data_IF_630766781374
#
_entry.id   IF_630766781374
#
_cell.length_a   1.000
_cell.length_b   1.000
_cell.length_c   1.000
_cell.angle_alpha   90.00
_cell.angle_beta   90.00
_cell.angle_gamma   90.00
#
_symmetry.space_group_name_H-M   'P 1'
#
loop_
_entity.id
_entity.type
_entity.pdbx_description
1 polymer ?
#
# COMPACT_ATOMS: atom_id res chain seq x y z
N UNK A 1 18.02 0.55 -4.61
CA UNK A 1 16.66 -0.16 -4.94
C UNK A 1 16.12 -0.09 -3.77
N UNK A 2 15.02 0.34 -3.06
CA UNK A 2 14.71 0.20 -1.60
C UNK A 2 12.60 -0.76 -1.77
N UNK A 3 12.33 -1.31 -1.23
CA UNK A 3 11.37 -2.03 -1.52
C UNK A 3 10.42 -1.43 0.13
N UNK A 4 9.36 -0.75 -0.01
CA UNK A 4 8.61 -0.24 1.19
C UNK A 4 7.47 -1.87 1.60
N UNK A 5 7.79 -1.84 2.51
CA UNK A 5 6.48 -3.35 3.32
C UNK A 5 5.84 -2.47 3.85
N UNK A 6 4.77 -2.53 3.62
CA UNK A 6 3.55 -2.59 5.22
C UNK A 6 2.91 -3.89 4.96
N UNK A 7 2.51 -3.40 6.83
CA UNK A 7 1.87 -4.81 7.17
C UNK A 7 0.75 -4.04 7.98
N UNK A 8 -0.94 -4.38 6.94
CA UNK A 8 -1.77 -3.51 7.41
C UNK A 8 -2.67 -4.74 8.46
N UNK A 9 -3.04 -4.17 9.53
CA UNK A 9 -4.50 -4.71 10.29
C UNK A 9 -5.55 -4.37 10.00
N UNK A 10 -6.30 -5.23 9.37
CA UNK A 10 -7.42 -4.62 8.41
C UNK A 10 -8.70 -5.35 9.57
N UNK A 11 -10.41 -4.47 9.50
CA UNK A 11 -10.76 -4.47 9.83
C UNK A 11 -11.78 -6.01 9.36
N UNK A 12 -11.90 -7.24 10.13
CA UNK A 12 -12.15 -8.53 9.59
C UNK A 12 -13.55 -8.56 8.47
N UNK A 13 -14.43 -7.61 8.94
CA UNK A 13 -15.47 -7.41 8.37
C UNK A 13 -15.38 -6.43 7.30
N UNK A 14 -14.68 -5.88 6.84
CA UNK A 14 -14.44 -5.03 6.19
C UNK A 14 -12.64 -5.61 4.95
N UNK A 15 -12.79 -6.79 5.15
CA UNK A 15 -11.91 -7.56 3.85
C UNK A 15 -12.48 -6.94 2.40
N UNK A 16 -13.62 -6.98 1.96
CA UNK A 16 -13.91 -6.17 0.57
C UNK A 16 -13.21 -4.86 0.56
N UNK A 17 -13.81 -4.51 1.29
CA UNK A 17 -13.43 -2.52 1.53
C UNK A 17 -12.12 -2.53 1.23
N UNK A 18 -11.11 -2.99 1.57
CA UNK A 18 -9.93 -3.30 1.57
C UNK A 18 -9.35 -3.90 0.51
N UNK A 19 -9.77 -4.81 -0.02
CA UNK A 19 -9.58 -5.09 -1.00
C UNK A 19 -9.38 -4.37 -2.56
N UNK A 20 -11.03 -3.45 -2.54
CA UNK A 20 -10.98 -2.64 -3.21
C UNK A 20 -9.86 -1.52 -3.04
N UNK A 21 -9.64 -1.27 -1.67
CA UNK A 21 -8.43 -0.13 -1.29
C UNK A 21 -6.99 -0.32 -2.39
N UNK A 22 -6.91 -1.95 -2.04
CA UNK A 22 -5.69 -2.31 -2.09
C UNK A 22 -5.45 -2.33 -4.07
N UNK A 23 -6.69 -2.15 -4.28
CA UNK A 23 -6.62 -2.42 -5.51
C UNK A 23 -6.33 -1.13 -6.79
N UNK A 24 -6.81 -0.21 -5.85
CA UNK A 24 -6.88 1.45 -6.21
C UNK A 24 -5.48 1.92 -6.19
N UNK A 25 -4.47 1.46 -5.61
CA UNK A 25 -3.26 1.67 -5.32
C UNK A 25 -2.37 1.33 -5.98
N UNK A 26 -2.08 0.12 -6.81
CA UNK A 26 -1.40 -0.86 -7.73
C UNK A 26 -0.96 0.18 -8.95
N UNK A 27 -2.08 0.99 -9.66
CA UNK A 27 -1.69 1.48 -10.47
C UNK A 27 -1.23 2.97 -10.00
N UNK A 28 -1.54 3.00 -9.22
CA UNK A 28 -1.48 4.93 -8.87
C UNK A 28 0.36 4.74 -8.42
N UNK A 29 0.59 3.90 -7.55
CA UNK A 29 2.18 3.60 -7.53
C UNK A 29 2.95 3.50 -8.46
N UNK A 30 2.34 2.65 -9.65
CA UNK A 30 3.22 2.54 -10.80
C UNK A 30 3.25 3.60 -11.73
N UNK A 31 2.11 4.49 -11.92
CA UNK A 31 2.34 5.74 -12.29
C UNK A 31 3.12 6.76 -11.61
N UNK A 32 3.49 6.37 -9.99
CA UNK A 32 3.88 7.95 -9.50
C UNK A 32 5.14 7.34 -9.65
N UNK A 33 6.11 6.74 -10.33
CA UNK A 33 7.82 6.31 -10.28
C UNK A 33 8.02 5.08 -9.50
N UNK A 34 6.93 4.28 -9.08
CA UNK A 34 7.33 2.81 -8.23
C UNK A 34 6.88 1.48 -9.12
N UNK A 35 7.45 0.58 -8.75
CA UNK A 35 6.96 -0.77 -9.03
C UNK A 35 6.10 -1.28 -7.70
N UNK A 36 4.77 -1.49 -8.01
CA UNK A 36 4.20 -2.21 -7.17
C UNK A 36 3.84 -3.89 -7.43
N UNK A 37 4.78 -4.45 -6.69
CA UNK A 37 4.83 -5.80 -6.24
C UNK A 37 3.15 -6.66 -5.70
N UNK A 38 2.51 -6.18 -5.79
CA UNK A 38 1.27 -6.23 -5.41
C UNK A 38 0.79 -6.50 -3.61
N UNK A 39 -0.30 -6.70 -3.39
CA UNK A 39 -1.12 -7.36 -2.02
C UNK A 39 -0.70 -9.01 -1.74
N UNK A 40 -0.82 -8.79 -0.37
CA UNK A 40 -0.79 -10.13 -0.08
C UNK A 40 -2.17 -10.43 1.14
N UNK A 41 -2.80 -10.63 0.73
CA UNK A 41 -4.28 -10.89 1.31
C UNK A 41 -4.07 -12.16 2.27
N UNK A 42 -5.16 -11.98 3.29
CA UNK A 42 -5.24 -12.97 4.50
C UNK A 42 -6.08 -14.28 3.71
N UNK A 43 -5.92 -15.85 3.83
CA UNK A 43 -5.75 -16.78 3.54
C UNK A 43 -5.91 -18.08 4.48
N UNK A 44 -5.13 -18.17 5.14
CA UNK A 44 -4.83 -19.47 6.32
C UNK A 44 -4.33 -18.49 7.17
N UNK A 45 -4.48 -18.82 8.65
CA UNK A 45 -3.59 -17.84 9.83
C UNK A 45 -4.48 -16.69 10.27
N UNK A 46 -4.10 -15.95 10.37
CA UNK A 46 -4.49 -14.62 11.15
C UNK A 46 -5.70 -14.22 9.51
N UNK A 47 -6.48 -13.47 10.06
CA UNK A 47 -8.03 -13.22 9.70
C UNK A 47 -8.23 -11.61 8.85
N UNK A 48 -7.15 -11.12 9.31
CA UNK A 48 -7.11 -9.58 9.06
C UNK A 48 -5.56 -8.58 9.04
N UNK A 49 -4.87 -9.56 8.56
CA UNK A 49 -3.40 -9.06 8.41
C UNK A 49 -2.69 -9.26 6.63
N UNK A 50 -2.79 -7.98 6.13
CA UNK A 50 -2.17 -8.34 4.80
C UNK A 50 -0.86 -7.40 5.05
N UNK A 51 -0.39 -7.39 3.88
CA UNK A 51 0.68 -6.62 3.35
C UNK A 51 1.08 -6.35 2.13
N UNK A 52 1.51 -5.31 1.71
CA UNK A 52 1.43 -4.50 0.27
C UNK A 52 3.19 -4.41 0.43
N UNK A 53 3.70 -4.35 -1.05
CA UNK A 53 5.51 -4.82 -1.51
C UNK A 53 5.30 -3.61 -2.74
N UNK A 54 6.05 -2.81 -2.58
CA UNK A 54 6.48 -1.97 -3.62
C UNK A 54 7.81 -1.02 -3.10
N UNK A 55 8.49 -1.46 -4.77
CA UNK A 55 9.82 -0.70 -4.59
C UNK A 55 9.96 0.62 -5.54
N UNK A 56 11.17 1.05 -5.00
CA UNK A 56 11.22 2.49 -5.91
C UNK A 56 12.87 2.43 -6.15
N UNK A 57 13.35 2.88 -7.05
CA UNK A 57 15.18 3.05 -7.28
C UNK A 57 15.84 3.49 -6.05
N UNK A 58 15.01 4.49 -5.26
CA UNK A 58 15.97 5.14 -4.37
C UNK A 58 15.01 5.80 -2.93
N UNK A 59 15.74 6.20 -1.92
CA UNK A 59 14.41 6.63 -1.08
C UNK A 59 14.27 8.24 -1.10
N UNK A 60 14.83 8.88 -2.64
CA UNK A 60 14.66 10.12 -2.83
C UNK A 60 13.75 9.71 -3.80
N UNK A 61 13.58 8.46 -4.55
CA UNK A 61 12.70 8.58 -5.31
C UNK A 61 11.02 8.31 -4.30
N UNK A 62 11.42 7.56 -3.78
CA UNK A 62 9.96 7.36 -2.49
C UNK A 62 9.50 8.84 -1.84
N UNK A 63 10.75 9.38 -1.70
CA UNK A 63 10.23 10.77 -1.11
C UNK A 63 9.56 11.70 -2.20
N UNK A 64 10.09 11.84 -3.53
CA UNK A 64 9.66 12.60 -4.70
C UNK A 64 7.84 11.92 -4.88
N UNK A 65 7.45 10.70 -4.72
CA UNK A 65 6.42 10.09 -4.74
C UNK A 65 5.46 10.61 -3.49
N UNK A 66 5.76 10.64 -2.25
CA UNK A 66 5.21 11.31 -1.35
C UNK A 66 4.53 12.55 -1.27
N UNK A 67 5.85 13.77 -1.98
CA UNK A 67 5.29 14.57 -2.24
C UNK A 67 4.13 14.95 -3.10
N UNK A 68 4.08 14.06 -4.46
CA UNK A 68 3.43 14.26 -5.56
C UNK A 68 1.88 13.63 -4.87
N UNK A 69 1.80 13.01 -4.35
CA UNK A 69 0.61 11.85 -3.87
C UNK A 69 -0.51 13.03 -3.15
N UNK A 70 0.31 13.67 -2.15
CA UNK A 70 -0.14 14.85 -1.51
C UNK A 70 -1.38 15.82 -2.57
N UNK A 71 -0.95 16.07 -3.67
CA UNK A 71 -1.80 16.67 -4.69
C UNK A 71 -2.35 16.61 -5.77
N UNK A 72 -2.43 14.86 -5.81
CA UNK A 72 -2.52 14.07 -6.92
C UNK A 72 -4.30 13.57 -5.95
N UNK A 73 -5.25 14.07 -7.50
CA UNK A 73 -6.58 13.48 -6.68
C UNK A 73 -7.04 12.29 -6.68
N UNK A 74 -6.43 11.04 -7.59
CA UNK A 74 -7.01 9.92 -7.42
C UNK A 74 -6.06 9.38 -6.46
N UNK A 75 -5.00 9.36 -5.74
CA UNK A 75 -3.88 9.18 -4.54
C UNK A 75 -5.38 9.49 -3.09
N UNK A 76 -5.43 11.16 -3.17
CA UNK A 76 -6.83 11.83 -2.53
C UNK A 76 -7.71 10.87 -2.11
N UNK A 77 -8.15 10.86 -3.37
CA UNK A 77 -9.76 9.91 -3.47
C UNK A 77 -9.37 8.17 -2.86
N UNK A 78 -8.41 7.49 -3.22
CA UNK A 78 -7.92 6.52 -2.67
C UNK A 78 -7.76 6.30 -0.63
N UNK A 79 -7.21 7.70 -0.16
CA UNK A 79 -7.35 8.11 1.55
C UNK A 79 -8.78 8.15 1.60
N UNK A 80 -9.73 9.14 0.79
CA UNK A 80 -10.89 8.71 1.14
C UNK A 80 -12.31 8.26 1.46
N UNK A 81 -11.45 7.05 0.53
CA UNK A 81 -12.50 5.66 0.46
C UNK A 81 -11.92 4.96 1.90
N UNK A 82 -10.53 5.00 2.50
CA UNK A 82 -9.90 4.05 3.46
C UNK A 82 -10.72 4.79 4.67
N UNK A 83 -10.53 6.20 4.39
CA UNK A 83 -11.19 7.10 6.06
C UNK A 83 -12.88 6.45 5.84
N UNK A 84 -13.32 6.81 5.18
CA UNK A 84 -14.83 6.35 4.96
C UNK A 84 -15.36 5.04 5.21
N UNK A 85 -14.71 4.34 4.78
CA UNK A 85 -14.81 2.86 5.36
C UNK A 85 -14.65 2.26 6.45
N UNK A 86 -13.30 3.14 6.92
CA UNK A 86 -12.71 2.33 8.10
C UNK A 86 -11.94 1.42 8.26
N UNK A 87 -11.77 0.75 7.06
CA UNK A 87 -11.45 -0.79 6.73
C UNK A 87 -9.86 -1.11 7.10
N UNK A 88 -8.98 -0.12 7.35
CA UNK A 88 -7.44 0.11 8.24
C UNK A 88 -7.92 0.62 9.48
N UNK A 89 -7.55 -1.08 10.10
CA UNK A 89 -7.19 -0.10 11.88
C UNK A 89 -5.72 0.56 11.97
N UNK A 90 -4.68 -0.51 12.06
CA UNK A 90 -3.42 0.21 11.93
C UNK A 90 -2.66 -0.11 10.45
N UNK A 91 -1.32 0.13 10.45
CA UNK A 91 -0.36 0.07 9.38
C UNK A 91 1.30 0.15 10.03
N UNK A 92 1.94 -0.85 9.90
CA UNK A 92 3.39 -0.29 9.50
C UNK A 92 4.20 -0.65 8.17
N UNK A 93 5.26 0.70 8.48
CA UNK A 93 5.62 0.50 7.34
C UNK A 93 7.00 0.90 7.32
N UNK A 94 7.93 -0.33 6.74
CA UNK A 94 9.45 -0.79 7.15
C UNK A 94 9.90 -0.41 5.35
N UNK A 95 10.85 0.07 5.01
CA UNK A 95 11.87 -0.06 4.38
C UNK A 95 13.32 -1.42 4.40
N UNK A 96 13.01 -1.75 3.00
CA UNK A 96 13.97 -3.21 2.71
C UNK A 96 14.79 -2.53 1.84
N UNK A 97 16.23 -3.62 1.63
CA UNK A 97 16.85 -3.93 1.06
C UNK A 97 16.38 -5.25 -0.04
N UNK A 98 15.95 -5.25 -0.99
CA UNK A 98 15.54 -6.31 -1.93
C UNK A 98 16.79 -7.29 -2.01
N UNK A 99 16.83 -8.69 -2.00
CA UNK A 99 17.10 -9.84 -2.08
C UNK A 99 16.58 -10.99 -3.04
N UNK A 100 17.20 -10.46 -4.31
CA UNK A 100 15.67 -11.45 -5.35
C UNK A 100 16.29 -12.46 -6.01
N UNK A 101 17.40 -13.76 -5.40
CA UNK A 101 18.22 -14.79 -5.96
C UNK A 101 19.54 -14.48 -5.57
#
# INVERSE_FOLDING_TARGET
MITCSLRYVIDPYKLADFEHYAKLWIPLVNRLGGTHHGYFLPHEGANNIALALFSFPSLAAYEAYRAEMVSDAECQAAFAFAEKTRCILSYERSFMKPLLG
#
